data_IF_161610688853
#
_entry.id   IF_161610688853
#
_cell.length_a   1.000
_cell.length_b   1.000
_cell.length_c   1.000
_cell.angle_alpha   90.00
_cell.angle_beta   90.00
_cell.angle_gamma   90.00
#
_symmetry.space_group_name_H-M   'P 1'
#
loop_
_entity.id
_entity.type
_entity.pdbx_description
1 polymer ?
#
# COMPACT_ATOMS: atom_id res chain seq x y z
N UNK A 1 9.75 -9.23 -17.92
CA UNK A 1 10.80 -8.54 -17.34
C UNK A 1 10.62 -9.52 -16.39
N UNK A 2 12.13 -9.94 -16.32
CA UNK A 2 12.88 -10.68 -15.19
C UNK A 2 13.41 -9.68 -13.99
N UNK A 3 12.95 -9.75 -12.88
CA UNK A 3 13.17 -8.80 -11.79
C UNK A 3 14.07 -9.67 -10.29
N UNK A 4 15.32 -9.22 -10.06
CA UNK A 4 15.85 -9.44 -8.64
C UNK A 4 15.17 -8.70 -7.45
N UNK A 5 14.40 -9.89 -7.17
CA UNK A 5 13.79 -9.53 -5.86
C UNK A 5 14.79 -9.26 -4.39
N UNK A 6 14.42 -7.94 -4.13
CA UNK A 6 15.40 -7.74 -2.69
C UNK A 6 14.68 -7.53 -1.35
N UNK A 7 13.58 -7.71 -1.40
CA UNK A 7 12.48 -7.92 -0.24
C UNK A 7 10.80 -7.48 -1.11
N UNK A 8 10.73 -8.92 0.09
CA UNK A 8 9.51 -9.35 -0.15
C UNK A 8 7.80 -9.19 1.04
N UNK A 9 7.17 -8.90 1.54
CA UNK A 9 6.65 -9.32 2.11
C UNK A 9 5.20 -10.00 2.30
N UNK A 10 4.62 -10.78 3.21
CA UNK A 10 3.15 -11.51 2.77
C UNK A 10 1.92 -10.24 3.77
N UNK A 11 1.00 -11.05 2.88
CA UNK A 11 -0.09 -10.22 3.33
C UNK A 11 -0.87 -11.46 3.46
N UNK A 12 -2.50 -10.87 3.97
CA UNK A 12 -3.79 -11.93 4.59
C UNK A 12 -3.96 -12.60 3.18
N UNK A 13 -3.76 -12.12 2.02
CA UNK A 13 -3.99 -12.76 0.82
C UNK A 13 -3.44 -13.96 0.27
N UNK A 14 -2.11 -13.86 0.20
CA UNK A 14 -1.45 -15.12 0.41
C UNK A 14 -1.68 -16.20 1.28
N UNK A 15 -1.85 -16.20 2.50
CA UNK A 15 -2.19 -17.15 3.05
C UNK A 15 -3.74 -17.76 2.88
N UNK A 16 -4.21 -16.72 2.26
CA UNK A 16 -5.59 -17.33 2.12
C UNK A 16 -5.96 -18.17 0.45
N UNK A 17 -5.36 -17.77 -0.11
CA UNK A 17 -4.26 -18.85 -1.10
C UNK A 17 -4.13 -20.00 -1.06
N UNK A 18 -3.15 -19.71 -0.07
CA UNK A 18 -2.46 -20.72 0.89
C UNK A 18 -2.98 -22.05 1.50
N UNK A 19 -4.00 -21.05 2.01
CA UNK A 19 -5.23 -22.29 3.15
C UNK A 19 -5.92 -22.89 1.88
N UNK A 20 -6.04 -22.84 0.76
CA UNK A 20 -7.13 -23.69 -0.39
C UNK A 20 -8.29 -22.95 -0.20
N UNK A 21 -8.26 -22.15 0.67
CA UNK A 21 -9.62 -21.52 0.85
C UNK A 21 -10.34 -20.20 -0.43
N UNK A 22 -9.20 -19.78 -1.23
CA UNK A 22 -9.08 -19.12 -2.43
C UNK A 22 -9.83 -20.05 -3.78
N UNK A 23 -11.00 -20.02 -4.16
CA UNK A 23 -11.68 -20.41 -5.50
C UNK A 23 -10.69 -20.71 -6.61
N UNK A 24 -9.91 -19.59 -6.66
CA UNK A 24 -9.25 -19.23 -8.27
C UNK A 24 -7.73 -19.79 -7.36
N UNK A 25 -7.47 -20.26 -6.58
CA UNK A 25 -5.94 -21.09 -6.12
C UNK A 25 -5.58 -22.04 -6.73
N UNK A 26 -4.88 -21.89 -7.29
CA UNK A 26 -4.35 -23.18 -7.99
C UNK A 26 -3.03 -23.83 -7.84
N UNK A 27 -2.14 -24.90 -7.88
CA UNK A 27 -1.14 -25.12 -7.20
C UNK A 27 -0.72 -26.47 -8.28
N UNK A 28 1.12 -26.17 -8.40
CA UNK A 28 1.76 -26.18 -7.31
C UNK A 28 1.88 -24.32 -8.03
N UNK A 29 2.65 -23.21 -6.81
CA UNK A 29 2.98 -22.07 -7.36
C UNK A 29 3.66 -21.26 -6.81
N UNK A 30 4.31 -20.45 -7.11
CA UNK A 30 4.94 -19.29 -6.12
C UNK A 30 4.40 -17.96 -5.79
N UNK A 31 4.02 -18.04 -4.40
CA UNK A 31 3.20 -17.02 -4.43
C UNK A 31 3.55 -15.51 -4.38
N UNK A 32 3.54 -14.57 -3.50
CA UNK A 32 3.57 -13.10 -3.04
C UNK A 32 3.60 -11.93 -4.23
N UNK A 33 2.89 -11.25 -3.44
CA UNK A 33 2.53 -10.05 -3.95
C UNK A 33 3.43 -8.58 -4.06
N UNK A 34 4.03 -8.02 -2.73
CA UNK A 34 4.20 -7.47 -2.41
C UNK A 34 5.93 -7.94 -2.05
N UNK A 35 6.22 -6.50 -3.36
CA UNK A 35 7.96 -7.03 -4.25
C UNK A 35 8.56 -5.64 -4.06
N UNK A 36 9.74 -5.31 -3.84
CA UNK A 36 10.70 -4.75 -4.65
C UNK A 36 12.16 -4.93 -4.68
N UNK A 37 12.70 -4.58 -6.01
CA UNK A 37 13.52 -5.29 -6.77
C UNK A 37 13.81 -4.16 -7.55
N UNK A 38 15.10 -5.07 -8.58
CA UNK A 38 15.84 -4.24 -9.44
C UNK A 38 15.94 -5.01 -10.48
N UNK A 39 15.25 -4.41 -11.76
CA UNK A 39 14.97 -4.84 -13.08
C UNK A 39 16.32 -5.80 -13.39
N UNK A 40 16.16 -7.11 -13.96
CA UNK A 40 17.76 -7.99 -14.07
C UNK A 40 17.93 -8.03 -15.64
N UNK A 41 16.75 -8.00 -16.31
CA UNK A 41 16.77 -7.93 -17.37
C UNK A 41 15.22 -7.66 -18.54
N UNK A 42 15.31 -7.41 -19.60
CA UNK A 42 14.14 -6.74 -20.19
C UNK A 42 13.85 -7.90 -21.95
N UNK A 43 12.30 -8.04 -21.80
CA UNK A 43 12.16 -8.95 -23.15
C UNK A 43 12.22 -8.11 -24.49
N UNK A 44 12.33 -8.30 -25.65
CA UNK A 44 11.67 -7.66 -26.77
C UNK A 44 10.61 -6.60 -26.57
N UNK A 45 10.54 -5.60 -27.23
CA UNK A 45 9.91 -4.40 -27.09
C UNK A 45 9.93 -3.89 -26.17
N UNK A 46 9.83 -4.14 -24.69
CA UNK A 46 10.00 -3.11 -23.35
C UNK A 46 10.95 -1.83 -23.85
N UNK A 47 10.53 -0.99 -23.67
CA UNK A 47 11.14 0.60 -23.78
C UNK A 47 11.36 1.85 -22.85
N UNK A 48 10.23 1.29 -22.09
CA UNK A 48 9.86 2.08 -20.50
C UNK A 48 10.90 1.96 -19.46
N UNK A 49 11.68 0.16 -19.60
CA UNK A 49 12.37 -0.30 -17.92
C UNK A 49 13.45 -0.40 -18.87
N UNK A 50 14.68 -0.69 -18.01
CA UNK A 50 15.91 -1.11 -18.50
C UNK A 50 16.55 -1.93 -17.32
N UNK A 51 17.69 -2.69 -17.37
CA UNK A 51 17.98 -3.59 -16.54
C UNK A 51 18.76 -2.34 -15.57
N UNK A 52 19.25 -2.52 -14.22
CA UNK A 52 19.05 -1.42 -13.08
C UNK A 52 17.99 -0.65 -12.53
N UNK A 53 17.08 -0.97 -13.35
CA UNK A 53 15.93 0.27 -12.92
C UNK A 53 15.50 -0.43 -11.58
N UNK A 54 15.40 0.70 -10.96
CA UNK A 54 14.71 0.03 -9.53
C UNK A 54 13.13 0.18 -9.48
N UNK A 55 12.13 -0.99 -9.18
CA UNK A 55 11.12 -0.97 -9.45
C UNK A 55 10.14 -1.91 -8.34
N UNK A 56 8.75 -1.90 -8.33
CA UNK A 56 7.85 -2.42 -7.61
C UNK A 56 7.20 -3.68 -8.46
N UNK A 57 6.45 -4.83 -8.68
CA UNK A 57 5.45 -5.40 -9.18
C UNK A 57 4.56 -5.35 -8.71
N UNK A 58 3.25 -5.20 -9.74
CA UNK A 58 1.81 -4.71 -9.15
C UNK A 58 0.79 -5.38 -10.25
N UNK A 59 0.17 -6.06 -8.90
CA UNK A 59 -0.97 -6.92 -9.09
C UNK A 59 -1.85 -6.43 -9.79
N UNK A 60 -2.03 -5.12 -10.24
CA UNK A 60 -2.67 -4.24 -10.80
C UNK A 60 -2.20 -3.74 -11.56
N UNK A 61 -2.18 -4.08 -13.13
CA UNK A 61 -1.37 -3.67 -14.26
C UNK A 61 -2.09 -2.20 -14.68
N UNK A 62 -1.31 -1.59 -15.29
CA UNK A 62 -1.22 -0.30 -16.34
C UNK A 62 -0.89 -0.01 -17.47
N UNK A 63 -1.48 -0.58 -18.86
CA UNK A 63 -1.56 -0.39 -20.29
C UNK A 63 -1.72 0.83 -20.98
N UNK A 64 -2.27 1.74 -19.94
CA UNK A 64 -2.75 3.08 -21.04
C UNK A 64 -3.25 2.93 -21.98
N UNK A 65 -3.84 1.74 -22.64
CA UNK A 65 -4.93 1.56 -23.77
C UNK A 65 -6.01 1.35 -23.83
N UNK A 66 -6.41 0.59 -22.69
CA UNK A 66 -7.36 -0.30 -22.61
C UNK A 66 -8.54 0.56 -22.27
N UNK A 67 -10.00 0.51 -22.65
CA UNK A 67 -11.06 0.84 -21.98
C UNK A 67 -11.04 1.52 -20.89
N UNK A 68 -10.57 0.56 -19.46
CA UNK A 68 -10.62 1.18 -18.19
C UNK A 68 -9.32 2.09 -18.19
N UNK A 69 -8.20 1.68 -18.19
CA UNK A 69 -7.05 2.49 -18.28
C UNK A 69 -7.38 4.33 -18.71
N UNK A 70 -8.12 4.07 -20.14
CA UNK A 70 -8.44 5.41 -20.55
C UNK A 70 -9.41 6.04 -19.64
N UNK A 71 -10.05 5.62 -18.49
CA UNK A 71 -11.49 5.60 -17.41
C UNK A 71 -10.99 6.65 -16.63
N UNK A 72 -10.70 7.99 -16.40
CA UNK A 72 -10.51 8.18 -14.96
C UNK A 72 -11.54 7.53 -14.12
N UNK A 73 -12.74 6.58 -13.67
CA UNK A 73 -13.19 6.17 -12.98
C UNK A 73 -12.98 4.86 -12.41
N UNK A 74 -11.89 4.68 -13.11
CA UNK A 74 -11.61 2.89 -12.43
C UNK A 74 -9.41 2.97 -12.73
N UNK A 75 -9.35 2.29 -11.85
CA UNK A 75 -8.23 1.75 -12.07
C UNK A 75 -7.86 0.29 -12.39
N UNK A 76 -9.07 -0.98 -13.13
CA UNK A 76 -8.81 -2.53 -13.08
C UNK A 76 -8.10 -2.37 -14.83
N UNK A 77 -7.36 -2.49 -15.09
CA UNK A 77 -6.77 -2.85 -16.14
C UNK A 77 -6.86 -4.57 -16.31
N UNK A 78 -7.67 -4.52 -17.03
CA UNK A 78 -7.85 -5.98 -17.74
C UNK A 78 -7.01 -6.93 -19.30
N UNK A 79 -6.28 -5.99 -19.44
CA UNK A 79 -5.32 -6.33 -20.68
C UNK A 79 -4.92 -8.18 -20.40
N UNK A 80 -4.27 -8.24 -19.16
CA UNK A 80 -3.33 -9.16 -18.90
C UNK A 80 -4.25 -10.38 -17.68
N UNK A 81 -5.47 -9.93 -17.42
CA UNK A 81 -6.24 -10.11 -16.23
C UNK A 81 -6.55 -12.26 -16.67
N UNK A 82 -7.28 -12.28 -17.31
CA UNK A 82 -7.17 -13.59 -18.28
C UNK A 82 -5.92 -14.89 -17.24
N UNK A 83 -4.82 -14.59 -18.15
CA UNK A 83 -3.72 -15.28 -17.89
C UNK A 83 -3.29 -15.25 -16.81
N UNK A 84 -3.20 -14.03 -16.30
CA UNK A 84 -3.08 -13.74 -14.65
C UNK A 84 -3.53 -14.51 -13.75
N UNK A 85 -4.69 -14.65 -14.01
CA UNK A 85 -5.77 -15.54 -12.92
C UNK A 85 -5.55 -16.90 -13.15
N UNK A 86 -4.81 -17.75 -14.13
CA UNK A 86 -4.21 -19.17 -14.59
C UNK A 86 -3.22 -19.14 -14.27
N UNK A 87 -2.56 -18.01 -13.09
CA UNK A 87 -1.19 -18.30 -13.18
C UNK A 87 -0.05 -18.28 -14.53
N UNK A 88 -0.51 -17.35 -15.26
CA UNK A 88 0.39 -17.34 -16.18
C UNK A 88 0.50 -16.46 -17.18
N UNK A 89 2.12 -16.03 -17.89
CA UNK A 89 2.37 -14.43 -18.57
C UNK A 89 1.67 -14.39 -19.74
N UNK A 90 0.82 -13.28 -20.18
CA UNK A 90 0.10 -12.78 -21.50
C UNK A 90 0.51 -14.15 -22.50
N UNK A 91 1.12 -14.71 -23.16
CA UNK A 91 1.37 -15.73 -23.67
C UNK A 91 1.03 -17.26 -23.40
N UNK A 92 0.37 -17.39 -22.23
CA UNK A 92 -0.11 -18.48 -21.69
C UNK A 92 0.72 -19.43 -21.17
N UNK A 93 1.73 -18.99 -20.89
CA UNK A 93 2.97 -19.94 -20.10
C UNK A 93 3.37 -19.13 -19.21
N UNK A 94 3.94 -20.20 -17.82
CA UNK A 94 4.62 -19.96 -16.85
C UNK A 94 6.14 -19.69 -17.25
N UNK A 95 6.98 -19.35 -16.66
CA UNK A 95 8.40 -18.78 -16.23
C UNK A 95 9.35 -19.51 -15.10
N UNK A 96 8.42 -20.58 -14.59
CA UNK A 96 8.92 -21.35 -13.19
C UNK A 96 8.52 -22.62 -13.80
N UNK A 97 9.66 -23.34 -12.97
CA UNK A 97 10.03 -24.84 -13.06
C UNK A 97 10.99 -25.42 -12.24
N UNK A 98 10.15 -26.56 -11.47
CA UNK A 98 10.81 -26.78 -10.26
C UNK A 98 11.00 -28.35 -10.79
N UNK A 99 12.12 -28.83 -10.59
CA UNK A 99 12.27 -30.66 -10.77
C UNK A 99 11.60 -31.16 -12.20
N UNK A 100 11.66 -30.49 -13.50
CA UNK A 100 10.84 -30.45 -14.91
C UNK A 100 9.68 -30.32 -14.55
N UNK A 101 9.03 -29.54 -13.61
CA UNK A 101 7.36 -29.61 -13.79
C UNK A 101 7.22 -28.17 -13.70
N UNK A 102 6.02 -27.65 -14.26
CA UNK A 102 5.63 -26.36 -14.51
C UNK A 102 5.33 -25.86 -12.99
N UNK A 103 5.35 -24.55 -12.29
CA UNK A 103 4.85 -24.17 -10.99
C UNK A 103 4.45 -22.47 -11.74
N UNK A 104 3.20 -22.60 -11.40
CA UNK A 104 2.16 -21.68 -11.41
C UNK A 104 2.64 -20.23 -11.07
N UNK A 105 2.53 -18.85 -11.82
CA UNK A 105 2.38 -17.70 -11.30
C UNK A 105 1.41 -17.42 -10.35
N UNK A 106 1.66 -16.32 -9.25
CA UNK A 106 0.87 -16.00 -8.49
C UNK A 106 0.86 -14.39 -8.73
N UNK A 107 -0.83 -14.05 -8.81
CA UNK A 107 -1.31 -12.48 -8.92
C UNK A 107 -0.70 -11.42 -9.99
N UNK A 108 0.33 -12.38 -11.03
CA UNK A 108 1.33 -11.76 -11.74
C UNK A 108 2.62 -11.16 -11.57
N UNK A 109 2.81 -11.29 -9.83
CA UNK A 109 3.95 -10.78 -9.44
C UNK A 109 4.95 -12.24 -8.74
N UNK A 110 4.41 -12.94 -8.00
CA UNK A 110 5.25 -14.45 -7.76
C UNK A 110 6.57 -14.00 -6.73
N UNK A 111 6.58 -12.91 -5.85
CA UNK A 111 7.49 -12.27 -5.25
C UNK A 111 8.58 -13.09 -4.29
N UNK A 112 7.29 -14.33 -4.13
CA UNK A 112 8.46 -15.52 -3.06
C UNK A 112 9.55 -16.18 -3.87
N UNK A 113 10.24 -15.51 -4.39
CA UNK A 113 11.62 -16.12 -5.03
C UNK A 113 12.45 -15.25 -5.17
N UNK A 114 13.53 -15.34 -5.28
CA UNK A 114 14.87 -14.39 -5.88
C UNK A 114 14.70 -13.68 -7.15
N UNK A 115 14.42 -14.58 -8.21
CA UNK A 115 13.85 -13.86 -9.32
C UNK A 115 12.53 -14.31 -9.88
N UNK A 116 11.73 -13.36 -10.17
CA UNK A 116 10.44 -13.37 -10.70
C UNK A 116 10.22 -12.73 -12.19
N UNK A 117 9.76 -13.21 -13.11
CA UNK A 117 9.22 -12.61 -14.37
C UNK A 117 8.23 -12.48 -14.38
N UNK A 118 7.53 -10.45 -14.83
CA UNK A 118 6.59 -10.10 -14.78
C UNK A 118 6.20 -9.59 -16.20
N UNK A 119 4.67 -9.10 -16.19
CA UNK A 119 4.23 -8.56 -17.51
C UNK A 119 4.72 -6.94 -17.22
N UNK A 120 5.28 -6.06 -18.43
CA UNK A 120 6.21 -4.97 -18.53
C UNK A 120 4.53 -3.81 -18.06
N UNK A 121 3.56 -3.90 -17.67
CA UNK A 121 2.65 -3.36 -17.50
C UNK A 121 1.81 -3.12 -16.37
N UNK A 122 2.71 -4.43 -15.57
CA UNK A 122 2.60 -4.73 -14.20
C UNK A 122 3.61 -4.34 -13.24
N UNK A 123 4.73 -3.23 -13.23
CA UNK A 123 5.85 -2.69 -12.72
C UNK A 123 5.72 -1.56 -12.65
N UNK A 124 5.70 -0.87 -11.37
CA UNK A 124 6.06 0.47 -11.83
C UNK A 124 7.38 0.71 -11.19
N UNK A 125 8.44 1.30 -11.73
CA UNK A 125 9.11 2.10 -11.28
C UNK A 125 9.50 3.26 -10.69
N UNK A 126 10.38 2.87 -10.04
CA UNK A 126 10.38 3.75 -8.75
C UNK A 126 12.04 5.00 -8.23
N UNK A 127 12.09 5.63 -7.30
CA UNK A 127 13.55 6.09 -7.17
C UNK A 127 14.73 5.38 -6.67
N UNK A 128 15.96 5.18 -7.60
CA UNK A 128 16.80 4.31 -6.71
C UNK A 128 17.12 3.95 -5.91
N UNK A 129 16.85 5.33 -5.19
CA UNK A 129 17.35 5.61 -3.40
C UNK A 129 16.43 4.94 -2.44
N UNK A 130 15.02 4.82 -2.83
CA UNK A 130 14.04 4.28 -2.28
C UNK A 130 14.47 2.77 -1.43
N UNK A 131 15.02 2.61 -0.30
CA UNK A 131 14.89 1.66 0.65
C UNK A 131 13.80 0.24 0.15
N UNK A 132 14.36 -0.90 -0.65
CA UNK A 132 13.64 -1.40 -0.98
C UNK A 132 13.00 -2.00 -0.07
N UNK A 133 13.28 -2.60 1.29
CA UNK A 133 13.25 -2.86 2.54
C UNK A 133 11.92 -2.72 3.00
N UNK A 134 11.45 -1.49 2.41
CA UNK A 134 10.24 -0.47 3.12
C UNK A 134 9.28 -0.31 1.67
N UNK A 135 9.48 0.13 0.41
CA UNK A 135 8.59 0.18 -0.33
C UNK A 135 8.06 -0.88 -0.89
N UNK A 136 8.45 -2.52 -0.60
CA UNK A 136 7.83 -3.47 -1.36
C UNK A 136 6.24 -3.53 -0.39
N UNK A 137 6.48 -2.87 0.36
CA UNK A 137 4.71 -2.91 1.20
C UNK A 137 3.94 -1.62 0.16
N UNK A 138 4.61 -1.14 -0.65
CA UNK A 138 3.69 -0.07 -1.54
C UNK A 138 2.71 -1.03 -2.81
N UNK A 139 3.46 -2.23 -2.58
CA UNK A 139 2.74 -3.27 -3.83
C UNK A 139 0.82 -3.44 -2.87
N UNK A 140 0.77 -3.54 -2.04
CA UNK A 140 -0.76 -3.86 -1.72
C UNK A 140 -1.24 -2.88 -1.00
N UNK A 141 -1.32 -3.61 0.43
CA UNK A 141 -2.03 -2.76 1.61
C UNK A 141 -1.89 -1.09 2.28
N UNK A 142 -0.16 -1.29 1.95
CA UNK A 142 -0.12 0.64 2.43
C UNK A 142 -0.93 1.72 1.20
N UNK A 143 -0.99 1.08 0.20
CA UNK A 143 -1.44 1.68 -0.89
C UNK A 143 -2.84 1.93 -1.31
N UNK A 144 -3.47 0.45 -0.64
CA UNK A 144 -4.50 0.00 -0.80
C UNK A 144 -5.42 1.35 0.55
N UNK A 145 -5.42 1.13 1.17
CA UNK A 145 -5.46 1.62 2.60
C UNK A 145 -5.41 3.58 2.27
N UNK A 146 -4.79 3.70 2.02
CA UNK A 146 -4.36 5.17 1.65
C UNK A 146 -5.52 5.87 0.58
N UNK A 147 -5.28 4.83 -0.69
CA UNK A 147 -5.65 5.14 -1.98
C UNK A 147 -7.26 5.43 -1.75
N UNK A 148 -8.24 4.29 -0.53
CA UNK A 148 -9.72 3.79 -0.30
C UNK A 148 -9.95 5.45 0.45
N UNK A 149 -9.34 6.04 1.41
CA UNK A 149 -9.12 7.62 1.83
C UNK A 149 -9.37 8.37 0.58
N UNK A 150 -8.30 8.89 0.22
CA UNK A 150 -8.10 9.91 -0.56
C UNK A 150 -8.53 10.17 -2.37
N UNK A 151 -8.96 8.30 -2.92
CA UNK A 151 -9.08 8.70 -3.94
C UNK A 151 -11.06 7.56 -4.19
N UNK A 152 -10.83 6.85 -3.02
CA UNK A 152 -12.13 6.71 -3.24
C UNK A 152 -13.78 6.83 -2.53
N UNK A 153 -13.20 7.35 -1.49
CA UNK A 153 -14.02 8.13 -0.12
C UNK A 153 -13.51 9.47 -0.90
N UNK A 154 -12.67 9.96 -1.21
CA UNK A 154 -12.26 11.43 -1.24
C UNK A 154 -12.66 12.15 0.25
N UNK A 155 -12.44 11.58 1.20
CA UNK A 155 -12.89 12.02 2.52
C UNK A 155 -12.02 14.13 2.03
N UNK A 156 -13.20 14.95 2.71
CA UNK A 156 -12.80 16.05 2.97
C UNK A 156 -11.92 16.75 4.10
N UNK A 157 -12.00 17.52 4.21
CA UNK A 157 -11.42 18.18 5.78
C UNK A 157 -12.31 18.88 6.67
N UNK A 158 -12.26 18.32 7.81
CA UNK A 158 -13.64 18.05 8.42
C UNK A 158 -14.28 16.81 8.85
N UNK A 159 -14.00 15.88 7.97
CA UNK A 159 -14.73 15.16 8.10
C UNK A 159 -14.93 13.96 9.26
N UNK A 160 -15.37 13.45 9.57
CA UNK A 160 -15.50 12.03 10.99
C UNK A 160 -15.91 10.74 9.94
N UNK A 161 -14.11 9.98 10.47
CA UNK A 161 -14.36 8.90 10.00
C UNK A 161 -14.40 7.40 10.63
N UNK A 162 -14.87 6.58 10.53
CA UNK A 162 -14.91 5.37 10.88
C UNK A 162 -14.08 4.40 10.13
N UNK A 163 -13.44 3.59 10.84
CA UNK A 163 -12.37 2.74 10.43
C UNK A 163 -12.13 1.54 11.14
N UNK A 164 -12.84 0.13 10.88
CA UNK A 164 -12.84 -0.98 11.28
C UNK A 164 -12.19 -1.85 11.20
N UNK A 165 -11.32 -2.78 11.76
CA UNK A 165 -9.60 -3.39 11.36
C UNK A 165 -8.67 -2.76 11.50
N UNK A 166 -7.71 -2.41 12.65
CA UNK A 166 -6.74 -1.87 12.99
C UNK A 166 -5.44 -2.71 11.85
N UNK A 167 -5.75 -3.61 11.03
CA UNK A 167 -4.50 -4.09 10.45
C UNK A 167 -3.97 -2.97 9.60
N UNK A 168 -2.81 -3.47 8.34
CA UNK A 168 -2.06 -2.72 7.36
C UNK A 168 -2.98 -1.95 6.62
N UNK A 169 -3.54 -2.54 6.20
CA UNK A 169 -4.57 -2.03 5.47
C UNK A 169 -5.56 -0.50 6.42
N UNK A 170 -6.14 -0.76 7.67
CA UNK A 170 -6.56 0.06 7.93
C UNK A 170 -5.96 1.30 8.44
N UNK A 171 -4.86 0.93 9.33
CA UNK A 171 -3.71 1.95 9.70
C UNK A 171 -3.24 2.94 8.39
N UNK A 172 -3.24 2.52 7.29
CA UNK A 172 -3.37 3.14 5.97
C UNK A 172 -4.53 3.84 5.28
N UNK A 173 -5.31 3.28 5.57
CA UNK A 173 -7.23 4.51 6.21
C UNK A 173 -6.72 5.57 6.90
N UNK A 174 -6.15 5.01 8.21
CA UNK A 174 -6.12 6.32 9.40
C UNK A 174 -4.86 7.35 8.95
N UNK A 175 -4.08 6.67 8.28
CA UNK A 175 -3.34 8.04 7.68
C UNK A 175 -3.81 8.27 6.39
N UNK A 176 -4.68 8.23 5.41
CA UNK A 176 -5.36 8.99 4.53
C UNK A 176 -6.47 9.71 5.09
N UNK A 177 -6.93 9.32 5.64
CA UNK A 177 -8.10 10.48 6.47
C UNK A 177 -7.26 11.20 7.51
N UNK A 178 -5.97 11.16 7.81
CA UNK A 178 -5.38 12.58 8.65
C UNK A 178 -5.07 13.23 7.41
N UNK A 179 -4.43 12.79 6.44
CA UNK A 179 -3.75 13.23 5.39
C UNK A 179 -5.22 14.39 4.96
N UNK A 180 -5.55 13.69 4.43
CA UNK A 180 -7.06 14.51 3.92
C UNK A 180 -7.66 15.09 4.86
N UNK A 181 -7.05 15.21 6.02
CA UNK A 181 -7.41 16.58 7.04
C UNK A 181 -9.17 16.16 7.95
N UNK A 182 -9.22 14.54 8.23
CA UNK A 182 -10.60 14.91 9.18
C UNK A 182 -9.86 14.74 10.49
N UNK A 183 -11.45 15.29 11.15
CA UNK A 183 -11.85 16.07 12.31
C UNK A 183 -11.30 14.70 13.17
N UNK A 184 -12.49 13.42 13.00
CA UNK A 184 -12.32 12.29 14.11
C UNK A 184 -12.46 11.41 13.56
N UNK A 185 -11.67 10.50 13.76
CA UNK A 185 -11.28 9.07 13.47
C UNK A 185 -11.91 7.98 14.29
N UNK A 186 -12.04 7.41 14.30
CA UNK A 186 -12.53 6.38 15.13
C UNK A 186 -12.21 4.77 14.60
N UNK A 187 -11.33 4.68 15.59
CA UNK A 187 -10.85 3.28 14.78
C UNK A 187 -11.64 2.07 16.01
N UNK A 188 -11.87 0.87 15.04
CA UNK A 188 -13.10 0.33 15.52
C UNK A 188 -12.00 -1.06 15.45
N UNK A 189 -11.70 -2.26 16.45
CA UNK A 189 -10.87 -3.43 16.68
C UNK A 189 -11.41 -3.94 18.14
N UNK A 190 -11.05 -5.89 17.77
CA UNK A 190 -11.71 -6.60 19.08
C UNK A 190 -10.22 -6.65 19.91
N UNK A 191 -9.25 -6.33 19.39
CA UNK A 191 -7.98 -6.53 19.93
C UNK A 191 -7.40 -5.10 19.93
N UNK A 192 -7.60 -4.70 21.38
CA UNK A 192 -7.15 -3.54 22.14
C UNK A 192 -5.85 -3.39 22.12
N UNK A 193 -4.44 -4.13 21.97
CA UNK A 193 -3.29 -4.09 21.92
C UNK A 193 -3.03 -3.04 20.14
N UNK A 194 -3.86 -3.22 19.40
CA UNK A 194 -3.95 -2.53 18.00
C UNK A 194 -4.09 -0.85 18.18
N UNK A 195 -4.80 -0.61 19.04
CA UNK A 195 -5.33 0.77 19.51
C UNK A 195 -3.86 1.77 20.09
N UNK A 196 -3.00 1.71 20.59
CA UNK A 196 -1.65 2.41 20.69
C UNK A 196 -1.40 2.67 19.29
N UNK A 197 -1.16 2.30 18.41
CA UNK A 197 -0.51 1.49 17.27
C UNK A 197 -1.44 2.63 16.15
N UNK A 198 -3.03 2.72 16.03
CA UNK A 198 -4.10 3.44 15.72
C UNK A 198 -3.89 4.82 15.94
N UNK A 199 -3.63 5.20 17.02
CA UNK A 199 -3.24 6.54 17.81
C UNK A 199 -2.35 7.40 16.76
N UNK A 200 -0.73 6.40 16.89
CA UNK A 200 0.14 6.91 16.32
C UNK A 200 0.43 7.24 14.54
N UNK A 201 -0.91 6.20 14.00
CA UNK A 201 -0.86 7.01 12.70
C UNK A 201 -2.03 8.09 12.82
N UNK A 202 -3.06 8.11 13.38
CA UNK A 202 -4.03 9.20 14.09
C UNK A 202 -5.14 9.05 13.85
N UNK A 203 -5.60 8.19 14.51
CA UNK A 203 -6.69 7.68 15.14
C UNK A 203 -7.13 8.70 16.42
N UNK A 204 -8.08 9.42 16.54
CA UNK A 204 -8.70 10.03 18.04
C UNK A 204 -9.33 9.65 18.92
N UNK A 205 -9.37 8.63 18.66
CA UNK A 205 -10.09 7.65 19.18
C UNK A 205 -10.30 6.21 18.96
N UNK A 206 -10.18 5.22 20.13
CA UNK A 206 -10.38 3.68 19.56
C UNK A 206 -11.57 2.89 20.14
N UNK A 207 -12.40 1.91 19.46
CA UNK A 207 -13.59 1.27 20.34
C UNK A 207 -13.24 -0.40 20.06
N UNK A 208 -13.47 -1.26 21.17
CA UNK A 208 -14.08 -2.69 21.22
C UNK A 208 -15.39 -2.58 21.04
N UNK A 209 -15.97 -3.40 20.02
CA UNK A 209 -17.29 -4.21 19.60
C UNK A 209 -17.46 -4.69 20.95
N UNK A 210 -16.70 -5.70 21.76
CA UNK A 210 -16.81 -6.31 23.26
C UNK A 210 -17.03 -5.57 23.79
N UNK A 211 -16.93 -4.50 24.14
CA UNK A 211 -16.99 -3.62 25.25
C UNK A 211 -18.96 -3.01 25.60
N UNK A 212 -19.03 -3.10 24.70
CA UNK A 212 -20.70 -3.16 24.34
C UNK A 212 -21.97 -3.79 24.18
N UNK A 213 -22.91 -3.70 24.68
CA UNK A 213 -23.84 -4.70 24.59
C UNK A 213 -24.75 -4.42 23.37
N UNK A 214 -24.53 -3.54 22.69
CA UNK A 214 -25.39 -2.80 21.58
C UNK A 214 -24.67 -3.53 20.31
N UNK A 215 -25.23 -3.35 18.91
CA UNK A 215 -24.46 -3.54 17.78
C UNK A 215 -23.66 -2.46 17.68
N UNK A 216 -22.52 -2.16 17.38
CA UNK A 216 -21.47 -1.42 16.78
C UNK A 216 -21.44 -0.20 16.04
N UNK A 217 -22.66 -0.38 15.31
CA UNK A 217 -22.92 0.52 14.36
C UNK A 217 -23.94 1.63 15.28
N UNK A 218 -24.71 1.21 16.02
CA UNK A 218 -25.71 1.80 17.04
C UNK A 218 -24.90 2.94 17.88
N UNK A 219 -23.66 2.26 18.65
CA UNK A 219 -22.50 2.77 19.63
C UNK A 219 -22.13 4.00 18.47
N UNK A 220 -21.55 3.83 17.10
CA UNK A 220 -20.97 5.47 16.52
C UNK A 220 -22.14 6.27 15.97
N UNK A 221 -23.12 5.53 15.89
CA UNK A 221 -24.03 6.82 15.65
C UNK A 221 -24.47 7.68 17.26
N UNK A 222 -24.70 6.95 18.02
CA UNK A 222 -24.39 7.39 19.46
C UNK A 222 -23.21 8.39 19.69
N UNK A 223 -22.54 7.66 18.98
CA UNK A 223 -21.08 8.53 19.84
C UNK A 223 -20.87 9.83 18.70
N UNK A 224 -21.43 9.80 17.26
CA UNK A 224 -21.22 11.05 15.86
C UNK A 224 -22.70 11.68 16.08
N UNK A 225 -23.34 11.59 17.02
CA UNK A 225 -25.04 12.37 16.97
C UNK A 225 -25.69 12.15 15.51
N UNK A 226 -25.81 10.95 14.77
CA UNK A 226 -26.16 10.10 13.78
C UNK A 226 -25.52 9.52 12.45
N UNK A 227 -23.90 9.46 13.09
CA UNK A 227 -23.45 8.07 12.07
C UNK A 227 -21.92 9.23 11.60
N UNK A 228 -21.14 8.47 10.84
CA UNK A 228 -20.38 9.14 10.25
C UNK A 228 -20.07 9.84 8.85
N UNK A 229 -18.99 10.60 8.64
CA UNK A 229 -19.33 10.73 6.74
C UNK A 229 -18.92 9.83 6.18
N UNK A 230 -17.30 8.93 6.66
CA UNK A 230 -17.11 7.94 5.81
C UNK A 230 -17.10 6.85 7.01
N UNK A 231 -17.02 5.52 6.17
CA UNK A 231 -16.73 4.49 6.94
C UNK A 231 -16.06 3.73 6.29
N UNK A 232 -14.74 2.87 6.36
CA UNK A 232 -14.24 1.64 5.95
C UNK A 232 -13.89 0.73 6.17
N UNK A 233 -14.34 -0.51 5.82
CA UNK A 233 -14.26 -1.91 6.27
C UNK A 233 -12.63 -2.54 5.55
N UNK A 234 -11.93 -2.85 7.10
CA UNK A 234 -10.85 -3.17 6.90
C UNK A 234 -10.50 -4.79 7.01
N UNK A 235 -11.47 -5.38 6.82
CA UNK A 235 -11.23 -7.24 7.96
C UNK A 235 -11.74 -8.30 6.73
N UNK A 236 -12.76 -8.04 5.72
CA UNK A 236 -13.07 -8.83 4.88
C UNK A 236 -14.34 -9.69 5.41
N UNK A 237 -15.00 -8.80 6.25
CA UNK A 237 -16.06 -9.85 7.47
C UNK A 237 -17.58 -9.25 7.26
N UNK A 238 -18.41 -9.90 5.68
CA UNK A 238 -19.50 -9.33 5.74
C UNK A 238 -20.37 -8.52 7.08
N UNK A 239 -20.44 -9.08 8.00
CA UNK A 239 -21.50 -8.62 8.91
C UNK A 239 -20.97 -7.18 9.25
N UNK A 240 -19.32 -7.25 9.24
CA UNK A 240 -19.30 -5.93 9.72
C UNK A 240 -19.01 -4.64 8.35
N UNK A 241 -18.31 -5.46 7.58
CA UNK A 241 -19.41 -4.38 5.86
C UNK A 241 -20.65 -3.47 6.22
N UNK A 242 -21.55 -4.49 6.57
CA UNK A 242 -22.93 -4.57 6.98
C UNK A 242 -22.94 -2.92 7.92
N UNK A 243 -22.49 -2.98 9.15
CA UNK A 243 -22.23 -2.92 10.46
C UNK A 243 -21.22 -0.94 9.86
N UNK A 244 -20.40 -1.10 9.11
CA UNK A 244 -19.69 0.18 8.53
C UNK A 244 -20.69 0.80 7.68
N UNK A 245 -21.49 0.60 6.54
CA UNK A 245 -22.49 0.80 6.01
C UNK A 245 -23.73 1.74 7.48
N UNK A 246 -24.18 0.79 7.81
CA UNK A 246 -25.01 1.32 8.71
C UNK A 246 -24.78 2.29 10.09
N UNK A 247 -23.30 2.48 10.66
CA UNK A 247 -23.46 3.76 10.90
C UNK A 247 -22.69 4.77 10.44
N UNK A 248 -22.89 4.87 9.14
CA UNK A 248 -22.72 5.97 8.47
C UNK A 248 -23.62 6.82 8.89
N UNK A 249 -23.44 8.23 8.92
CA UNK A 249 -24.64 9.27 8.59
C UNK A 249 -25.28 9.46 7.67
N UNK A 250 -27.19 9.79 7.84
CA UNK A 250 -27.84 10.01 7.04
C UNK A 250 -28.09 10.84 6.18
N UNK A 251 -28.01 10.52 5.00
CA UNK A 251 -28.32 11.97 3.75
C UNK A 251 -27.25 11.72 3.12
N UNK A 252 -26.11 11.99 3.34
CA UNK A 252 -24.50 11.83 2.49
C UNK A 252 -23.52 10.70 3.18
N UNK A 253 -23.46 9.94 4.26
CA UNK A 253 -22.39 9.04 4.72
C UNK A 253 -22.28 7.77 3.21
N UNK A 254 -20.59 7.91 3.79
CA UNK A 254 -20.45 6.88 2.76
C UNK A 254 -19.27 6.02 3.13
N UNK A 255 -19.96 4.75 2.47
CA UNK A 255 -19.05 3.30 3.13
C UNK A 255 -18.16 2.53 2.31
N UNK A 256 -17.33 2.39 2.24
CA UNK A 256 -16.26 1.94 1.43
C UNK A 256 -15.77 0.88 2.23
N UNK A 257 -15.92 -0.57 1.64
CA UNK A 257 -15.43 -2.03 1.25
C UNK A 257 -13.84 -1.92 0.91
N UNK A 258 -13.22 -2.06 1.55
CA UNK A 258 -11.41 -1.87 1.15
C UNK A 258 -11.38 -3.75 1.31
N UNK A 259 -11.66 -4.84 2.85
CA UNK A 259 -11.47 -6.34 2.86
C UNK A 259 -12.29 -7.07 2.05
N UNK A 260 -11.76 -8.30 1.80
CA UNK A 260 -11.45 -9.02 0.52
C UNK A 260 -12.80 -10.15 1.37
N UNK A 261 -13.98 -10.49 0.76
CA UNK A 261 -14.78 -11.36 1.70
C UNK A 261 -14.46 -12.92 0.87
N UNK A 262 -14.76 -13.89 2.03
CA UNK A 262 -14.23 -15.30 1.42
C UNK A 262 -15.86 -15.76 0.45
N UNK A 263 -15.44 -16.31 -0.49
CA UNK A 263 -16.19 -16.44 -1.58
C UNK A 263 -17.52 -16.76 -1.19
N UNK A 264 -18.62 -16.50 -2.15
CA UNK A 264 -20.11 -17.22 -1.78
C UNK A 264 -20.44 -16.40 -0.22
N UNK A 265 -19.90 -15.62 0.49
CA UNK A 265 -19.86 -14.56 0.86
C UNK A 265 -20.87 -13.09 0.42
N UNK A 266 -22.11 -12.56 1.21
CA UNK A 266 -22.94 -11.83 0.68
C UNK A 266 -23.44 -10.91 1.79
N UNK A 267 -23.15 -9.34 1.05
CA UNK A 267 -23.59 -8.57 2.25
C UNK A 267 -25.02 -8.18 1.88
N UNK A 268 -25.38 -7.37 2.91
CA UNK A 268 -26.88 -7.23 3.27
C UNK A 268 -26.78 -6.36 3.69
N UNK A 269 -28.02 -5.37 3.36
CA UNK A 269 -28.77 -4.24 4.14
C UNK A 269 -30.49 -4.01 3.78
N UNK A 270 -31.14 -3.28 4.68
CA UNK A 270 -32.47 -2.59 4.16
C UNK A 270 -32.31 -1.83 3.40
N UNK A 271 -32.83 -1.48 2.10
CA UNK A 271 -32.69 -0.48 1.03
C UNK A 271 -32.70 1.03 1.54
N UNK A 272 -34.00 1.20 2.66
CA UNK A 272 -33.83 2.21 2.69
C UNK A 272 -32.98 2.91 3.61
N UNK A 273 -31.85 2.46 3.96
CA UNK A 273 -30.44 2.51 4.11
C UNK A 273 -29.86 3.68 3.30
N UNK A 274 -30.35 3.13 1.94
CA UNK A 274 -29.53 3.79 0.91
C UNK A 274 -30.33 4.75 0.26
N UNK A 275 -32.02 4.51 0.27
CA UNK A 275 -32.48 5.77 -0.01
C UNK A 275 -32.58 6.94 0.49
N UNK A 276 -32.29 6.63 2.29
CA UNK A 276 -32.10 7.97 3.05
C UNK A 276 -30.78 8.21 2.80
N UNK A 277 -30.19 8.63 1.91
CA UNK A 277 -28.66 8.71 1.49
C UNK A 277 -27.73 8.44 1.32
N UNK A 278 -27.18 7.33 2.13
CA UNK A 278 -25.77 6.77 1.93
C UNK A 278 -25.86 6.12 0.73
N UNK A 279 -24.39 5.80 1.09
CA UNK A 279 -23.57 5.06 -0.62
C UNK A 279 -22.86 4.19 -0.11
N UNK A 280 -22.59 3.08 -0.48
CA UNK A 280 -22.14 1.89 -0.49
C UNK A 280 -21.38 2.06 -1.92
N UNK A 281 -19.81 1.90 -1.52
CA UNK A 281 -18.53 1.62 -2.41
C UNK A 281 -17.66 0.62 -2.28
N UNK A 282 -16.88 -0.16 -3.18
CA UNK A 282 -15.87 -0.32 -2.70
C UNK A 282 -14.19 -0.16 -3.10
N UNK A 283 -13.15 -0.85 -3.05
CA UNK A 283 -11.82 -0.18 -4.00
C UNK A 283 -11.16 -1.37 -3.96
N UNK A 284 -10.07 -0.88 -5.10
CA UNK A 284 -9.08 -2.08 -5.68
C UNK A 284 -7.77 -1.50 -5.48
N UNK A 285 -6.77 -1.76 -4.78
CA UNK A 285 -5.80 -1.34 -4.95
C UNK A 285 -6.14 0.31 -4.33
N UNK A 286 -6.69 0.63 -3.88
CA UNK A 286 -7.07 1.91 -3.30
C UNK A 286 -7.34 2.95 -4.45
N UNK A 287 -8.02 2.25 -5.75
CA UNK A 287 -7.81 3.49 -6.97
C UNK A 287 -6.37 3.53 -7.82
N UNK A 288 -5.30 3.34 -6.67
CA UNK A 288 -4.26 3.83 -7.27
C UNK A 288 -3.99 3.54 -8.72
N UNK A 289 -3.02 4.67 -9.50
CA UNK A 289 -2.51 4.12 -10.68
C UNK A 289 -0.57 3.98 -10.21
N UNK A 290 -0.33 3.70 -11.35
CA UNK A 290 1.29 3.01 -11.13
C UNK A 290 2.51 4.75 -11.32
N UNK A 291 1.79 5.53 -11.86
CA UNK A 291 2.49 7.08 -11.36
C UNK A 291 2.09 7.16 -10.33
N UNK A 292 1.15 7.10 -9.63
CA UNK A 292 0.80 7.48 -8.29
C UNK A 292 1.90 6.52 -7.30
N UNK A 293 1.42 5.51 -7.55
CA UNK A 293 2.78 4.08 -6.96
C UNK A 293 4.13 4.94 -6.85
N UNK A 294 4.65 5.20 -8.20
CA UNK A 294 5.40 5.89 -8.28
C UNK A 294 5.96 6.92 -7.33
N UNK A 295 4.94 7.90 -7.68
CA UNK A 295 4.52 9.45 -6.35
C UNK A 295 4.57 9.32 -4.93
N UNK A 296 4.13 8.01 -4.63
CA UNK A 296 4.24 7.82 -3.05
C UNK A 296 5.60 6.76 -2.98
N UNK A 297 5.80 6.39 -3.64
CA UNK A 297 7.47 5.96 -2.97
C UNK A 297 8.51 7.09 -2.40
N UNK A 298 8.36 7.94 -3.48
CA UNK A 298 9.13 9.60 -3.21
C UNK A 298 8.97 10.07 -1.79
N UNK A 299 7.80 10.15 -1.55
CA UNK A 299 6.60 10.63 -0.66
C UNK A 299 7.28 9.95 1.04
N UNK A 300 7.16 8.75 0.62
CA UNK A 300 7.20 7.79 1.92
C UNK A 300 8.69 7.87 2.33
N UNK A 301 9.74 7.92 0.83
CA UNK A 301 11.54 8.06 1.58
C UNK A 301 11.48 9.28 1.88
N UNK A 302 10.87 10.56 2.49
CA UNK A 302 10.55 11.83 2.56
C UNK A 302 10.49 11.80 4.17
N UNK A 303 9.41 10.16 4.57
CA UNK A 303 8.31 10.50 5.82
C UNK A 303 8.57 9.17 6.28
N UNK A 304 9.54 8.75 6.08
CA UNK A 304 10.66 7.39 6.36
C UNK A 304 11.23 7.26 7.64
N UNK A 305 11.53 8.82 7.80
CA UNK A 305 12.56 9.43 9.01
C UNK A 305 11.71 9.35 10.39
N UNK A 306 10.21 8.53 10.42
CA UNK A 306 8.94 9.03 10.78
C UNK A 306 8.32 7.53 11.69
N UNK A 307 7.60 7.22 10.09
CA UNK A 307 6.61 6.31 10.69
C UNK A 307 7.15 5.00 10.34
N UNK A 308 8.29 4.40 10.07
CA UNK A 308 8.15 3.07 9.29
C UNK A 308 8.87 2.15 10.45
N UNK A 309 9.13 2.99 11.85
CA UNK A 309 9.55 2.06 12.86
C UNK A 309 8.13 0.88 13.45
N UNK A 310 6.68 1.68 13.28
CA UNK A 310 5.66 0.89 13.37
C UNK A 310 5.12 0.02 12.56
N UNK A 311 5.69 -0.22 11.31
CA UNK A 311 5.23 -1.51 10.50
C UNK A 311 5.95 -2.52 10.57
N UNK A 312 7.39 -2.06 11.31
CA UNK A 312 8.30 -3.49 11.55
C UNK A 312 7.84 -4.34 11.97
N UNK A 313 6.76 -4.33 13.14
CA UNK A 313 6.41 -5.60 13.73
C UNK A 313 4.71 -5.82 13.29
N UNK A 314 4.30 -5.34 12.10
CA UNK A 314 3.23 -6.17 11.93
C UNK A 314 3.14 -7.21 10.73
N UNK A 315 4.20 -6.69 10.02
CA UNK A 315 4.11 -8.22 8.67
C UNK A 315 4.83 -9.13 9.46
N UNK A 316 5.67 -9.31 10.63
CA UNK A 316 6.36 -10.28 11.30
C UNK A 316 5.74 -11.90 11.72
N UNK A 317 4.31 -11.09 11.81
CA UNK A 317 3.81 -12.18 13.24
C UNK A 317 3.42 -13.20 12.57
N UNK A 318 2.89 -13.32 10.64
CA UNK A 318 2.72 -14.44 9.99
C UNK A 318 3.64 -15.27 9.99
N UNK A 319 4.80 -15.76 10.22
CA UNK A 319 5.79 -15.92 10.42
C UNK A 319 5.79 -17.48 11.88
N UNK A 320 5.27 -16.97 12.47
CA UNK A 320 4.86 -18.16 13.84
C UNK A 320 3.97 -19.14 13.76
N UNK A 321 2.86 -19.02 12.79
CA UNK A 321 2.22 -20.19 12.59
C UNK A 321 2.13 -20.86 12.08
N UNK A 322 3.57 -21.36 11.32
CA UNK A 322 4.10 -21.93 10.45
C UNK A 322 5.17 -23.44 11.18
N UNK A 323 5.32 -22.83 12.20
CA UNK A 323 6.61 -23.27 13.14
C UNK A 323 6.42 -24.90 13.70
N UNK A 324 4.71 -25.11 13.24
CA UNK A 324 3.97 -26.33 14.20
C UNK A 324 4.13 -27.59 12.63
N UNK A 325 4.32 -27.51 11.68
CA UNK A 325 4.82 -28.59 11.08
C UNK A 325 6.25 -28.21 9.93
N UNK A 326 6.57 -29.25 9.64
CA UNK A 326 8.43 -29.42 9.69
C UNK A 326 8.27 -28.91 7.87
N UNK A 327 9.23 -28.19 7.52
CA UNK A 327 9.59 -28.00 5.59
C UNK A 327 8.65 -26.94 5.43
N UNK A 328 9.22 -26.07 5.56
CA UNK A 328 9.70 -24.37 4.40
C UNK A 328 10.04 -23.39 5.28
N UNK A 329 11.42 -22.61 3.99
CA UNK A 329 12.40 -22.35 4.37
C UNK A 329 12.26 -20.86 4.69
N UNK A 330 12.78 -20.48 5.76
CA UNK A 330 12.51 -18.89 6.95
C UNK A 330 12.68 -17.97 5.98
N UNK A 331 12.82 -16.84 6.52
CA UNK A 331 12.99 -15.53 6.06
C UNK A 331 14.33 -15.28 5.55
N UNK A 332 14.29 -14.97 3.90
CA UNK A 332 15.49 -14.65 3.18
C UNK A 332 16.02 -13.29 3.56
N UNK A 333 16.98 -13.17 4.72
CA UNK A 333 17.91 -12.51 4.72
C UNK A 333 18.73 -12.83 5.87
N UNK A 334 19.62 -13.72 6.23
CA UNK A 334 20.17 -13.91 7.39
C UNK A 334 21.51 -12.87 7.70
N UNK A 335 20.68 -11.69 8.51
CA UNK A 335 21.44 -10.77 9.19
C UNK A 335 20.39 -9.96 10.25
N UNK A 336 19.26 -10.73 11.08
CA UNK A 336 18.64 -10.08 12.37
C UNK A 336 17.74 -11.02 13.52
N UNK A 337 18.34 -12.19 13.47
CA UNK A 337 18.65 -12.68 14.85
C UNK A 337 20.07 -12.53 15.76
N UNK A 338 19.21 -12.17 16.87
CA UNK A 338 20.27 -11.96 17.98
C UNK A 338 21.62 -10.64 17.67
N UNK A 339 21.19 -9.37 17.27
CA UNK A 339 22.00 -8.73 18.68
C UNK A 339 22.19 -7.13 18.02
N UNK A 340 21.20 -6.52 18.78
CA UNK A 340 21.55 -5.02 18.48
C UNK A 340 20.87 -4.28 19.58
N UNK A 341 21.18 -4.78 21.13
CA UNK A 341 21.14 -3.98 22.49
C UNK A 341 22.93 -3.16 22.12
N UNK A 342 23.12 -2.11 22.33
CA UNK A 342 24.66 -1.76 22.53
C UNK A 342 25.08 -1.59 21.66
N UNK A 343 25.40 0.60 21.49
CA UNK A 343 26.38 1.12 21.55
C UNK A 343 27.22 0.99 19.89
N UNK A 344 27.19 3.09 19.68
CA UNK A 344 28.23 3.65 19.19
C UNK A 344 28.43 3.69 17.59
N UNK A 345 28.14 4.51 16.63
CA UNK A 345 29.12 5.77 16.65
C UNK A 345 28.59 6.77 15.64
N UNK A 346 28.89 7.71 16.21
CA UNK A 346 27.81 9.20 16.07
C UNK A 346 29.07 10.19 15.24
N UNK A 347 29.91 9.70 14.20
CA UNK A 347 31.33 10.10 13.90
C UNK A 347 30.93 9.76 11.93
N UNK A 348 29.99 9.84 11.33
CA UNK A 348 29.65 9.25 10.12
C UNK A 348 28.81 10.67 9.68
N UNK A 349 28.04 11.43 10.83
CA UNK A 349 26.50 12.49 10.35
C UNK A 349 27.38 13.94 10.49
N UNK A 350 28.55 14.18 11.04
CA UNK A 350 28.82 15.68 11.16
C UNK A 350 29.67 16.24 9.82
N UNK A 351 29.99 15.30 8.93
CA UNK A 351 30.67 16.17 7.49
C UNK A 351 29.79 15.90 6.62
N UNK A 352 28.46 15.96 6.63
CA UNK A 352 27.27 15.95 6.18
C UNK A 352 26.79 17.27 6.24
N UNK A 353 26.62 17.99 7.68
CA UNK A 353 25.74 19.04 7.93
C UNK A 353 27.36 20.47 7.85
N UNK A 354 28.10 20.00 7.51
CA UNK A 354 28.96 21.33 7.94
C UNK A 354 29.46 21.82 6.21
N UNK A 355 29.20 20.82 4.86
CA UNK A 355 29.01 21.42 3.81
C UNK A 355 27.64 21.91 3.41
N UNK A 356 26.84 22.17 4.08
CA UNK A 356 25.41 22.30 4.10
C UNK A 356 25.40 23.67 4.78
N UNK A 357 25.61 24.05 5.63
CA UNK A 357 26.34 25.40 6.13
C UNK A 357 26.63 26.74 5.41
N UNK A 358 27.79 26.33 4.51
CA UNK A 358 28.47 27.22 3.47
C UNK A 358 27.30 27.73 2.48
N UNK A 359 26.68 27.11 2.29
CA UNK A 359 25.51 27.29 1.09
C UNK A 359 24.43 28.55 1.11
N UNK A 360 23.85 28.26 2.86
CA UNK A 360 22.58 28.75 2.83
C UNK A 360 22.88 29.88 4.12
N UNK A 361 24.26 30.75 3.90
CA UNK A 361 24.42 31.72 5.08
C UNK A 361 23.87 33.45 4.14
N UNK A 362 22.56 33.13 3.90
CA UNK A 362 21.89 34.69 3.70
C UNK A 362 20.35 35.40 4.04
N UNK A 363 19.62 33.99 4.39
CA UNK A 363 18.03 33.98 4.91
C UNK A 363 17.52 34.03 5.99
N UNK A 364 17.98 34.17 7.23
CA UNK A 364 17.64 34.27 8.43
C UNK A 364 17.25 35.96 8.95
N UNK A 365 16.10 35.93 8.74
CA UNK A 365 15.34 36.42 9.45
C UNK A 365 14.00 37.02 8.72
N UNK A 366 12.69 36.13 9.18
CA UNK A 366 11.84 36.89 9.41
C UNK A 366 10.58 35.51 9.74
N UNK A 367 9.49 36.23 10.83
CA UNK A 367 9.06 35.14 11.40
C UNK A 367 7.84 34.87 10.90
N UNK A 368 6.96 33.99 11.26
CA UNK A 368 6.10 32.74 10.79
C UNK A 368 5.26 33.58 9.52
N UNK A 369 5.23 32.82 8.68
CA UNK A 369 3.76 33.01 8.01
C UNK A 369 4.34 32.09 6.49
N UNK A 370 5.13 31.13 6.70
CA UNK A 370 5.95 30.39 5.02
C UNK A 370 5.90 29.29 5.63
N UNK A 371 4.43 28.46 5.43
CA UNK A 371 4.11 27.22 5.87
C UNK A 371 2.78 26.43 4.51
N UNK A 372 2.52 27.24 3.89
CA UNK A 372 1.12 27.30 2.91
C UNK A 372 1.38 27.52 2.07
N UNK A 373 2.58 28.04 0.75
CA UNK A 373 2.70 28.41 -0.25
C UNK A 373 3.84 27.02 -1.15
N UNK A 374 4.09 26.15 -0.76
CA UNK A 374 4.62 24.72 -1.29
C UNK A 374 3.62 24.06 -2.02
N UNK A 375 2.46 24.66 -2.44
CA UNK A 375 1.55 23.48 -3.27
C UNK A 375 0.91 24.05 -4.21
N UNK A 376 1.45 24.82 -5.13
CA UNK A 376 1.24 25.68 -6.21
C UNK A 376 2.35 26.40 -6.85
N UNK A 377 2.58 26.05 -8.47
CA UNK A 377 3.52 26.06 -8.74
C UNK A 377 4.40 25.56 -8.91
N UNK A 378 5.04 24.24 -9.39
CA UNK A 378 5.88 23.39 -10.08
C UNK A 378 5.67 23.19 -11.30
N UNK A 379 5.17 24.34 -12.00
CA UNK A 379 5.18 24.80 -13.64
C UNK A 379 6.43 25.85 -13.75
N UNK A 380 7.89 25.88 -14.23
CA UNK A 380 8.76 26.72 -14.72
C UNK A 380 9.78 26.41 -13.84
N UNK A 381 10.86 25.51 -13.69
CA UNK A 381 12.30 25.53 -13.93
C UNK A 381 13.14 24.72 -14.59
N UNK A 382 12.55 24.35 -15.87
CA UNK A 382 13.23 23.93 -17.23
C UNK A 382 13.13 25.33 -17.80
N UNK A 383 14.76 25.46 -17.95
CA UNK A 383 15.98 26.25 -19.08
C UNK A 383 16.99 26.98 -17.96
N UNK A 384 18.31 26.41 -18.98
CA UNK A 384 19.50 27.26 -18.59
C UNK A 384 20.63 26.05 -17.76
N UNK A 385 21.16 25.00 -18.29
CA UNK A 385 22.48 24.76 -17.72
C UNK A 385 22.95 24.12 -18.95
N UNK A 386 23.46 24.95 -20.56
CA UNK A 386 23.67 24.92 -21.24
C UNK A 386 25.01 26.05 -21.78
N UNK A 387 25.95 26.34 -21.01
CA UNK A 387 26.89 26.40 -21.72
C UNK A 387 27.99 26.45 -20.29
N UNK A 388 29.34 26.30 -20.86
CA UNK A 388 30.71 26.49 -20.12
C UNK A 388 31.69 25.24 -20.14
N UNK A 389 31.98 24.67 -20.98
CA UNK A 389 33.13 23.49 -20.73
C UNK A 389 33.99 24.55 -20.85
N UNK A 390 35.27 24.95 -20.65
CA UNK A 390 36.62 25.18 -21.01
C UNK A 390 37.81 23.49 -21.14
N UNK A 391 38.14 24.05 -22.53
CA UNK A 391 39.22 22.81 -22.97
C UNK A 391 40.22 23.14 -22.22
N UNK A 392 41.27 22.11 -22.13
CA UNK A 392 43.23 22.15 -22.48
C UNK A 392 43.03 20.79 -21.82
N UNK A 393 43.67 19.73 -22.07
CA UNK A 393 45.19 19.16 -22.89
C UNK A 393 45.81 18.99 -21.80
N UNK A 394 46.40 17.54 -21.75
CA UNK A 394 47.51 16.92 -21.51
C UNK A 394 47.95 16.65 -19.97
N UNK A 395 47.94 15.55 -19.13
CA UNK A 395 48.88 14.50 -20.06
C UNK A 395 48.31 13.15 -19.06
#
# INVERSE_FOLDING_TARGET
MANQIIATAVCHTDAYTLSGADPEGCFPVILGHEGAGIVESVGEGVTKLKAGDTVIPLYIPQCGECKFCLNPKTNLCQKIRVTQGKGLMPDGTSRFTCKGKTILHYMGTSTFSEYTVVADISVAKIDPLAPLDKVCLLGCGISTGYGAAVNTAKVEPGSVCAVFGLGGVGLAVIMGCKVAGASRIIGVDINKDKFARAKEFGATECINPQDFSKPIQEVLIEMTDGGVDYSFECIGNVKVMRAALEACHKGWGVSVVVGVAASGEEIATRPFQLVTGRTWKGTAFGGNSMDEITAFSLLLFALSLKFLKGFKNIYLYFFILLKKKNHIACVLNDLCLTSCLLRSSTSYYASFFEGQKKRFGKYAKMGGLAKVFLLYNYRICLRKCQSDLPSSSKL
#
